data_IF_684973800892
#
_entry.id   IF_684973800892
#
_cell.length_a   1.000
_cell.length_b   1.000
_cell.length_c   1.000
_cell.angle_alpha   90.00
_cell.angle_beta   90.00
_cell.angle_gamma   90.00
#
_symmetry.space_group_name_H-M   'P 1'
#
loop_
_entity.id
_entity.type
_entity.pdbx_description
1 polymer ?
#
# COMPACT_ATOMS: atom_id res chain seq x y z
N UNK A 1 -17.15 -9.21 15.03
CA UNK A 1 -16.05 -9.63 14.63
C UNK A 1 -16.00 -9.74 12.93
N UNK A 2 -15.16 -8.77 12.69
CA UNK A 2 -15.57 -9.10 10.47
C UNK A 2 -14.40 -10.47 10.91
N UNK A 3 -14.53 -10.83 10.20
CA UNK A 3 -13.94 -12.12 9.98
C UNK A 3 -13.04 -11.79 8.84
N UNK A 4 -11.35 -12.04 8.90
CA UNK A 4 -10.84 -11.28 7.64
C UNK A 4 -11.51 -12.13 6.45
N UNK A 5 -10.74 -11.76 5.05
CA UNK A 5 -11.42 -12.37 4.04
C UNK A 5 -10.85 -13.61 3.39
N UNK A 6 -9.69 -14.41 4.22
CA UNK A 6 -9.23 -15.24 4.10
C UNK A 6 -9.67 -16.49 5.45
N UNK A 7 -10.64 -16.14 6.27
CA UNK A 7 -11.43 -17.55 7.18
C UNK A 7 -11.39 -18.54 6.36
N UNK A 8 -10.62 -19.49 6.41
CA UNK A 8 -10.38 -20.69 5.91
C UNK A 8 -9.30 -21.21 5.20
N UNK A 9 -8.45 -20.16 4.66
CA UNK A 9 -7.23 -20.63 4.03
C UNK A 9 -6.01 -21.58 4.19
N UNK A 10 -5.76 -22.37 3.79
CA UNK A 10 -4.88 -22.82 4.54
C UNK A 10 -3.43 -22.95 3.51
N UNK A 11 -2.22 -21.57 3.90
CA UNK A 11 -1.20 -21.76 3.50
C UNK A 11 -0.39 -22.56 3.34
N UNK A 12 -0.68 -23.73 4.07
CA UNK A 12 0.20 -25.24 4.01
C UNK A 12 -0.35 -25.74 2.54
N UNK A 13 0.84 -25.81 1.99
CA UNK A 13 0.39 -26.83 0.79
C UNK A 13 1.00 -25.14 -0.46
N UNK A 14 1.08 -24.49 -0.05
CA UNK A 14 1.88 -23.39 -1.09
C UNK A 14 3.46 -23.49 -1.06
N UNK A 15 3.66 -23.79 -2.66
CA UNK A 15 5.01 -24.20 -2.91
C UNK A 15 5.86 -22.64 -2.69
N UNK A 16 5.32 -21.75 -3.89
CA UNK A 16 6.01 -20.29 -4.52
C UNK A 16 4.54 -19.00 -4.06
N UNK A 17 5.47 -18.71 -4.46
CA UNK A 17 4.37 -16.93 -4.21
C UNK A 17 4.96 -15.97 -5.27
N UNK A 18 3.50 -15.47 -5.98
CA UNK A 18 3.69 -14.92 -6.97
C UNK A 18 3.57 -13.30 -6.34
N UNK A 19 4.05 -12.33 -5.81
CA UNK A 19 4.32 -10.99 -5.21
C UNK A 19 3.65 -10.15 -6.58
N UNK A 20 2.35 -9.73 -6.45
CA UNK A 20 1.45 -8.58 -6.94
C UNK A 20 1.51 -7.14 -6.59
N UNK A 21 2.71 -5.89 -6.96
CA UNK A 21 2.70 -4.70 -6.28
C UNK A 21 1.43 -3.97 -6.75
N UNK A 22 1.42 -2.81 -6.50
CA UNK A 22 0.39 -1.70 -6.64
C UNK A 22 -0.50 -1.71 -7.92
N UNK A 23 -1.71 -1.85 -7.95
CA UNK A 23 -2.23 -2.02 -9.19
C UNK A 23 -2.62 -0.68 -9.93
N UNK A 24 -3.78 0.19 -8.89
CA UNK A 24 -4.10 1.46 -9.13
C UNK A 24 -5.18 1.55 -10.39
N UNK A 25 -5.89 0.55 -10.28
CA UNK A 25 -7.24 0.76 -11.05
C UNK A 25 -6.65 0.38 -12.80
N UNK A 26 -5.86 -0.23 -12.96
CA UNK A 26 -4.85 -0.24 -13.90
C UNK A 26 -5.17 -2.09 -14.55
N UNK A 27 -6.90 -2.27 -14.51
CA UNK A 27 -7.17 -3.56 -15.14
C UNK A 27 -6.71 -4.31 -16.17
N UNK A 28 -5.93 -3.90 -16.94
CA UNK A 28 -5.56 -4.61 -18.20
C UNK A 28 -4.41 -4.82 -18.07
N UNK A 29 -3.01 -3.67 -17.21
CA UNK A 29 -2.47 -3.87 -16.95
C UNK A 29 -2.11 -5.39 -16.22
N UNK A 30 -3.24 -5.29 -14.88
CA UNK A 30 -3.48 -6.55 -13.84
C UNK A 30 -3.27 -8.11 -14.74
N UNK A 31 -4.35 -7.82 -15.86
CA UNK A 31 -4.26 -8.87 -16.31
C UNK A 31 -3.29 -9.40 -17.25
N UNK A 32 -2.77 -8.13 -18.19
CA UNK A 32 -1.55 -8.71 -18.90
C UNK A 32 -0.52 -9.58 -18.27
N UNK A 33 -0.14 -8.84 -16.75
CA UNK A 33 1.20 -9.61 -15.35
C UNK A 33 0.61 -10.48 -15.32
N UNK A 34 -0.86 -10.95 -14.97
CA UNK A 34 -1.25 -12.32 -14.72
C UNK A 34 -1.13 -13.26 -15.67
N UNK A 35 -1.24 -12.90 -16.91
CA UNK A 35 -1.38 -13.75 -18.25
C UNK A 35 0.91 -13.73 -18.69
N UNK A 36 1.69 -13.36 -18.18
CA UNK A 36 2.53 -13.06 -18.05
C UNK A 36 3.49 -13.99 -17.20
N UNK A 37 2.72 -14.19 -15.99
CA UNK A 37 3.02 -15.12 -14.96
C UNK A 37 2.77 -16.67 -15.40
N UNK A 38 1.48 -16.49 -16.15
CA UNK A 38 0.92 -18.18 -16.27
C UNK A 38 -0.30 -18.44 -15.76
N UNK A 39 -0.72 -17.19 -15.62
CA UNK A 39 -2.11 -17.29 -14.77
C UNK A 39 -2.93 -17.33 -16.24
N UNK A 40 -4.56 -18.42 -15.98
CA UNK A 40 -5.29 -18.16 -17.00
C UNK A 40 -7.01 -17.61 -16.19
N UNK A 41 -8.14 -17.50 -16.87
CA UNK A 41 -8.96 -17.55 -16.62
C UNK A 41 -9.62 -18.62 -16.57
N UNK A 42 -10.13 -19.02 -15.31
CA UNK A 42 -11.25 -20.42 -15.03
C UNK A 42 -12.01 -20.43 -14.13
N UNK A 43 -13.17 -20.48 -14.19
CA UNK A 43 -14.27 -20.51 -12.81
C UNK A 43 -14.72 -18.80 -12.79
N UNK A 44 -13.74 -17.91 -13.52
CA UNK A 44 -14.29 -16.70 -13.64
C UNK A 44 -13.27 -16.41 -12.87
N UNK A 45 -12.22 -16.76 -12.07
CA UNK A 45 -11.31 -16.22 -11.18
C UNK A 45 -10.01 -16.88 -12.32
N UNK A 46 -8.83 -16.29 -12.25
CA UNK A 46 -7.75 -16.08 -12.56
C UNK A 46 -6.82 -16.67 -11.60
N UNK A 47 -6.21 -18.47 -12.35
CA UNK A 47 -5.68 -19.66 -11.60
C UNK A 47 -4.01 -19.33 -12.18
N UNK A 48 -3.00 -19.87 -11.17
CA UNK A 48 -2.13 -20.11 -11.75
C UNK A 48 -2.08 -21.88 -12.27
N UNK A 49 -1.36 -21.76 -13.20
CA UNK A 49 -1.13 -23.81 -14.25
C UNK A 49 -0.92 -24.21 -12.77
N UNK A 50 -0.28 -23.92 -11.77
CA UNK A 50 0.20 -25.14 -10.85
C UNK A 50 -0.82 -24.49 -9.54
N UNK A 51 -1.34 -25.42 -9.06
CA UNK A 51 -1.90 -25.16 -7.88
C UNK A 51 -1.29 -24.96 -6.37
N UNK A 52 0.16 -25.49 -6.21
CA UNK A 52 0.80 -24.68 -5.75
C UNK A 52 1.26 -23.70 -5.44
N UNK A 53 1.13 -22.77 -6.70
CA UNK A 53 1.26 -21.06 -6.60
C UNK A 53 0.34 -20.60 -5.77
N UNK A 54 0.16 -19.15 -5.85
CA UNK A 54 -0.72 -18.60 -5.60
C UNK A 54 -0.18 -16.84 -5.46
N UNK A 55 -0.86 -16.03 -5.66
CA UNK A 55 -0.50 -14.46 -5.74
C UNK A 55 -0.80 -14.02 -4.57
N UNK A 56 -0.22 -12.96 -4.01
CA UNK A 56 0.00 -12.22 -3.17
C UNK A 56 0.10 -10.49 -3.55
N UNK A 57 -0.97 -9.65 -3.48
CA UNK A 57 -1.35 -8.93 -3.68
C UNK A 57 -0.72 -7.67 -2.32
N UNK A 58 -0.04 -6.36 -2.99
CA UNK A 58 0.46 -5.63 -2.08
C UNK A 58 -0.95 -4.29 -1.33
N UNK A 59 -1.71 -4.59 -1.66
CA UNK A 59 -2.92 -3.65 -1.24
C UNK A 59 -2.37 -2.19 -3.02
N UNK A 60 -3.32 -1.33 -2.63
CA UNK A 60 -3.33 -0.39 -3.54
C UNK A 60 -3.69 -0.85 -4.85
N UNK A 61 -5.33 -0.79 -4.63
CA UNK A 61 -5.76 -1.49 -5.67
C UNK A 61 -6.55 -0.85 -6.68
N UNK A 62 -6.74 0.26 -5.49
CA UNK A 62 -7.66 1.40 -6.26
C UNK A 62 -6.82 2.80 -6.69
N UNK A 63 -7.66 4.03 -7.04
CA UNK A 63 -7.17 5.25 -7.30
C UNK A 63 -6.60 5.69 -8.73
N UNK A 64 -5.99 6.23 -9.56
CA UNK A 64 -5.38 6.68 -10.30
C UNK A 64 -6.24 6.07 -12.04
N UNK A 65 -6.10 4.75 -11.69
CA UNK A 65 -6.62 3.86 -13.13
C UNK A 65 -7.74 4.39 -13.67
N UNK A 66 -8.43 3.63 -14.65
CA UNK A 66 -9.98 3.76 -14.82
C UNK A 66 -10.87 2.88 -14.13
N UNK A 67 -9.89 1.40 -14.38
CA UNK A 67 -10.91 0.24 -13.98
C UNK A 67 -10.60 -0.09 -12.48
N UNK A 68 -11.38 0.08 -11.84
CA UNK A 68 -11.24 0.44 -10.08
C UNK A 68 -12.29 -1.01 -9.99
N UNK A 69 -13.34 -0.80 -10.86
CA UNK A 69 -14.22 -2.12 -10.49
C UNK A 69 -13.55 -3.21 -11.14
N UNK A 70 -12.88 -3.01 -11.98
CA UNK A 70 -12.36 -4.88 -12.15
C UNK A 70 -11.39 -4.86 -11.59
N UNK A 71 -10.39 -3.91 -11.45
CA UNK A 71 -9.48 -4.30 -10.52
C UNK A 71 -9.84 -5.23 -9.17
N UNK A 72 -10.59 -4.45 -8.12
CA UNK A 72 -11.52 -5.14 -7.00
C UNK A 72 -12.08 -6.66 -7.41
N UNK A 73 -12.63 -6.92 -9.01
CA UNK A 73 -12.89 -8.16 -9.01
C UNK A 73 -12.13 -8.96 -9.19
N UNK A 74 -11.40 -8.53 -10.00
CA UNK A 74 -10.10 -9.89 -10.38
C UNK A 74 -9.52 -10.17 -8.44
N UNK A 75 -9.04 -8.82 -8.37
CA UNK A 75 -8.50 -9.25 -6.37
C UNK A 75 -9.81 -10.45 -5.96
N UNK A 76 -10.89 -9.86 -5.39
CA UNK A 76 -12.00 -10.49 -5.14
C UNK A 76 -12.16 -12.00 -5.09
N UNK A 77 -12.32 -12.33 -6.78
CA UNK A 77 -12.39 -13.53 -6.70
C UNK A 77 -11.36 -14.36 -6.93
N UNK A 78 -10.17 -13.99 -7.47
CA UNK A 78 -8.90 -14.57 -6.76
C UNK A 78 -8.63 -14.96 -5.22
N UNK A 79 -9.30 -14.28 -4.31
CA UNK A 79 -9.01 -14.47 -2.96
C UNK A 79 -10.44 -15.24 -2.63
N UNK A 80 -11.57 -14.90 -3.29
CA UNK A 80 -12.64 -16.32 -3.33
C UNK A 80 -12.80 -17.06 -3.37
N UNK A 81 -12.00 -17.94 -4.31
CA UNK A 81 -11.03 -18.78 -4.71
C UNK A 81 -10.19 -19.54 -4.20
N UNK A 82 -9.51 -18.71 -2.91
CA UNK A 82 -8.53 -18.78 -2.75
C UNK A 82 -6.76 -19.15 -3.04
N UNK A 83 -6.86 -19.14 -4.34
CA UNK A 83 -5.85 -18.89 -5.18
C UNK A 83 -4.83 -17.86 -5.01
N UNK A 84 -5.37 -16.56 -4.11
CA UNK A 84 -4.95 -15.33 -3.52
C UNK A 84 -4.85 -14.42 -2.25
N UNK A 85 -3.69 -14.05 -1.67
CA UNK A 85 -4.13 -13.29 -0.77
C UNK A 85 -3.33 -12.15 -0.95
N UNK A 86 -3.64 -11.11 0.25
CA UNK A 86 -3.71 -9.47 -0.42
C UNK A 86 -3.31 -8.63 1.05
N UNK A 87 -2.83 -7.79 1.47
CA UNK A 87 -3.16 -6.81 2.37
C UNK A 87 -3.88 -5.45 2.11
N UNK A 88 -4.15 -4.23 2.66
CA UNK A 88 -4.56 -3.37 2.39
C UNK A 88 -3.40 -2.29 1.97
N UNK A 89 -3.46 -1.60 1.07
CA UNK A 89 -2.60 -0.39 0.81
C UNK A 89 -3.15 1.01 1.39
N UNK A 90 -2.75 1.66 1.38
CA UNK A 90 -2.66 3.20 1.70
C UNK A 90 -3.74 4.21 1.27
N UNK A 91 -4.07 3.53 -0.08
CA UNK A 91 -5.48 3.84 -1.07
C UNK A 91 -6.81 3.53 -0.07
N UNK A 92 -6.89 2.08 -0.23
CA UNK A 92 -7.80 1.33 0.76
C UNK A 92 -8.06 2.40 1.99
N UNK A 93 -7.54 2.28 2.93
CA UNK A 93 -7.21 2.78 3.97
C UNK A 93 -7.63 4.74 3.96
N UNK A 94 -7.17 4.51 2.97
CA UNK A 94 -7.68 6.40 2.70
C UNK A 94 -9.13 6.52 1.84
N UNK A 95 -9.79 5.76 1.20
CA UNK A 95 -10.64 5.58 0.82
C UNK A 95 -11.79 5.42 1.89
N UNK A 96 -11.50 4.22 3.04
CA UNK A 96 -12.18 4.20 4.37
C UNK A 96 -12.52 5.47 4.95
N UNK A 97 -10.79 6.53 5.42
CA UNK A 97 -11.18 7.50 6.02
C UNK A 97 -12.01 8.38 5.48
N UNK A 98 -11.92 8.67 4.16
CA UNK A 98 -12.72 9.60 3.24
C UNK A 98 -14.15 9.20 3.50
N UNK A 99 -14.69 8.06 3.61
CA UNK A 99 -15.74 7.87 3.65
C UNK A 99 -16.76 7.79 5.32
N UNK A 100 -16.01 8.12 6.19
CA UNK A 100 -16.23 7.65 7.08
C UNK A 100 -16.29 9.02 8.25
N UNK A 101 -17.61 9.34 8.80
CA UNK A 101 -17.04 10.82 9.84
C UNK A 101 -16.41 10.12 10.88
N UNK A 102 -15.51 11.14 11.57
CA UNK A 102 -15.16 11.40 13.05
C UNK A 102 -16.25 11.66 13.51
N UNK A 103 -15.95 10.51 14.90
CA UNK A 103 -17.38 10.19 15.97
C UNK A 103 -17.53 11.66 17.28
N UNK A 104 -16.42 12.41 17.00
CA UNK A 104 -16.56 13.54 18.08
C UNK A 104 -16.65 15.02 17.33
N UNK A 105 -16.27 14.89 16.14
CA UNK A 105 -16.33 16.27 15.39
C UNK A 105 -17.54 15.88 13.94
N UNK A 106 -17.86 14.89 13.67
CA UNK A 106 -18.85 14.67 12.27
C UNK A 106 -17.94 15.07 11.03
N UNK A 107 -16.75 15.76 10.99
CA UNK A 107 -16.41 16.03 9.97
C UNK A 107 -15.47 14.56 9.70
N UNK A 108 -14.97 14.09 7.91
CA UNK A 108 -14.72 12.94 7.39
C UNK A 108 -13.02 13.05 8.01
N UNK A 109 -12.82 11.69 8.57
CA UNK A 109 -11.37 11.58 8.88
C UNK A 109 -10.35 11.23 7.80
N UNK A 110 -11.07 11.74 6.53
CA UNK A 110 -9.63 12.49 5.92
C UNK A 110 -10.24 13.37 4.70
N UNK A 111 -9.97 14.54 5.53
CA UNK A 111 -9.93 15.59 4.51
C UNK A 111 -10.52 15.56 3.06
N UNK A 112 -11.68 16.77 2.72
CA UNK A 112 -12.16 16.77 1.29
C UNK A 112 -10.89 17.74 0.91
N UNK A 113 -9.95 17.82 0.95
CA UNK A 113 -9.06 19.11 -0.04
C UNK A 113 -9.24 18.39 -1.05
N UNK A 114 -8.90 20.07 -1.74
CA UNK A 114 -8.35 19.36 -3.26
C UNK A 114 -7.83 18.38 -3.88
N UNK A 115 -6.68 18.19 -3.34
CA UNK A 115 -5.89 17.17 -3.39
C UNK A 115 -6.14 15.75 -3.50
N UNK A 116 -6.73 15.57 -1.87
CA UNK A 116 -7.46 14.13 -1.60
C UNK A 116 -8.64 13.79 -2.45
N UNK A 117 -9.28 14.91 -2.81
CA UNK A 117 -10.19 14.38 -4.25
C UNK A 117 -9.70 14.36 -5.48
N UNK A 118 -9.25 15.09 -5.65
CA UNK A 118 -8.14 14.77 -6.88
C UNK A 118 -7.55 13.37 -7.16
N UNK A 119 -6.87 12.72 -5.56
CA UNK A 119 -6.32 12.01 -5.71
C UNK A 119 -7.44 10.21 -5.42
N UNK A 120 -8.80 10.57 -4.98
CA UNK A 120 -9.10 9.75 -5.41
C UNK A 120 -10.41 9.71 -6.22
N UNK A 121 -10.37 10.80 -7.26
CA UNK A 121 -11.39 11.07 -8.25
C UNK A 121 -11.98 9.91 -8.73
N UNK A 122 -11.17 8.60 -9.43
CA UNK A 122 -11.19 8.17 -10.16
C UNK A 122 -12.14 6.73 -9.50
N UNK A 123 -12.04 6.25 -7.63
CA UNK A 123 -12.82 5.66 -7.09
C UNK A 123 -14.32 5.92 -7.03
N UNK A 124 -14.04 7.62 -6.50
CA UNK A 124 -15.09 8.33 -6.56
C UNK A 124 -16.53 8.06 -7.85
N UNK A 125 -15.75 8.45 -8.88
CA UNK A 125 -16.41 8.33 -10.58
C UNK A 125 -16.84 6.75 -10.45
N UNK A 126 -15.88 5.74 -10.14
CA UNK A 126 -16.72 4.38 -10.64
C UNK A 126 -17.27 4.06 -9.45
N UNK A 127 -17.61 4.05 -8.20
CA UNK A 127 -18.20 4.40 -7.37
C UNK A 127 -18.89 4.97 -6.69
N UNK A 128 -20.34 5.71 -6.96
CA UNK A 128 -20.60 6.90 -6.53
C UNK A 128 -21.41 6.90 -5.10
N UNK A 129 -21.07 8.32 -4.72
CA UNK A 129 -22.00 8.41 -3.38
C UNK A 129 -22.91 8.08 -2.95
N UNK A 130 -23.26 7.52 -1.26
CA UNK A 130 -24.12 6.88 -1.26
C UNK A 130 -24.70 5.60 -2.49
N UNK A 131 -23.97 5.07 -3.25
CA UNK A 131 -24.55 3.84 -3.94
C UNK A 131 -24.36 2.69 -3.14
N UNK A 132 -25.25 1.45 -3.29
CA UNK A 132 -24.76 0.08 -2.52
C UNK A 132 -23.28 -0.87 -3.10
N UNK A 133 -22.73 -0.44 -4.44
CA UNK A 133 -21.37 -0.49 -5.41
C UNK A 133 -20.40 0.15 -3.91
N UNK A 134 -20.53 1.35 -3.73
CA UNK A 134 -19.41 1.73 -3.25
C UNK A 134 -19.21 1.32 -1.62
N UNK A 135 -20.76 1.25 -0.78
CA UNK A 135 -20.90 0.42 0.69
C UNK A 135 -20.01 -0.97 0.44
N UNK A 136 -20.13 -1.55 -1.02
CA UNK A 136 -19.83 -3.38 -0.70
C UNK A 136 -18.03 -3.02 -1.20
N UNK A 137 -17.69 -2.05 -1.88
CA UNK A 137 -16.29 -1.82 -1.88
C UNK A 137 -15.51 -1.43 -0.62
N UNK A 138 -16.08 -0.33 -0.20
CA UNK A 138 -15.49 -0.28 1.54
C UNK A 138 -15.51 -1.22 2.49
N UNK A 139 -17.16 -2.17 2.30
CA UNK A 139 -17.29 -3.16 3.62
C UNK A 139 -15.78 -4.23 3.22
N UNK A 140 -16.02 -4.54 1.59
CA UNK A 140 -14.62 -5.67 1.28
C UNK A 140 -13.41 -4.85 1.75
N UNK A 141 -13.12 -3.95 0.92
CA UNK A 141 -11.61 -3.33 1.61
C UNK A 141 -11.63 -3.47 3.19
N UNK A 142 -12.45 -3.12 3.88
CA UNK A 142 -12.07 -2.56 5.55
C UNK A 142 -11.79 -3.95 6.02
N UNK A 143 -12.05 -5.04 4.97
CA UNK A 143 -11.77 -6.83 5.93
C UNK A 143 -10.31 -6.93 5.48
N UNK A 144 -9.53 -6.78 4.63
CA UNK A 144 -8.17 -6.64 4.07
C UNK A 144 -7.42 -6.59 5.20
N UNK A 145 -6.49 -7.73 5.97
CA UNK A 145 -5.83 -7.37 6.92
C UNK A 145 -4.77 -6.64 6.54
N UNK A 146 -3.68 -5.64 7.61
CA UNK A 146 -3.03 -4.37 7.29
C UNK A 146 -1.59 -5.22 7.00
N UNK A 147 -1.53 -6.56 7.05
CA UNK A 147 0.10 -7.54 7.21
C UNK A 147 -0.54 -8.93 7.08
N UNK A 148 0.09 -9.85 6.67
CA UNK A 148 0.21 -11.44 6.36
C UNK A 148 1.83 -11.76 7.04
N UNK A 149 1.36 -12.56 8.81
CA UNK A 149 2.67 -13.75 8.82
C UNK A 149 2.69 -15.14 8.16
N UNK A 150 3.19 -15.23 7.82
CA UNK A 150 2.77 -16.71 7.28
C UNK A 150 4.12 -17.74 7.37
N UNK A 151 4.84 -17.25 8.77
CA UNK A 151 5.77 -17.92 9.45
C UNK A 151 7.07 -17.53 8.72
N UNK A 152 7.76 -17.92 7.94
CA UNK A 152 8.93 -18.05 6.39
C UNK A 152 8.70 -16.37 5.57
N UNK A 153 7.37 -16.22 5.37
CA UNK A 153 7.56 -15.11 4.87
C UNK A 153 6.33 -14.42 5.59
N UNK A 154 6.90 -12.95 5.03
CA UNK A 154 5.89 -11.67 6.08
C UNK A 154 5.27 -10.58 4.69
N UNK A 155 4.36 -10.04 4.88
CA UNK A 155 3.77 -8.98 3.85
C UNK A 155 3.48 -8.02 4.74
N UNK A 156 3.30 -6.80 3.90
CA UNK A 156 3.22 -5.42 4.32
C UNK A 156 2.90 -4.48 3.25
N UNK A 157 2.18 -3.58 2.72
CA UNK A 157 2.08 -2.80 1.64
C UNK A 157 3.57 -2.01 1.81
N UNK A 158 3.62 -1.30 3.32
CA UNK A 158 4.83 0.02 3.50
C UNK A 158 5.41 -0.92 3.97
N UNK A 159 5.94 -1.28 4.83
CA UNK A 159 7.02 -2.07 5.35
C UNK A 159 6.70 -2.66 6.92
N UNK A 160 7.24 -3.91 7.36
CA UNK A 160 7.26 -4.60 8.31
C UNK A 160 8.22 -3.98 9.47
N UNK A 161 7.50 -3.38 10.56
CA UNK A 161 8.38 -2.88 11.76
C UNK A 161 7.85 -3.62 13.04
N UNK A 162 8.56 -4.27 13.90
CA UNK A 162 8.22 -5.18 14.34
C UNK A 162 7.65 -4.15 15.77
N UNK A 163 7.75 -3.45 16.55
CA UNK A 163 6.77 -2.45 17.57
C UNK A 163 5.51 -1.72 17.09
N UNK A 164 5.04 -1.85 15.51
CA UNK A 164 3.74 -1.48 15.00
C UNK A 164 3.21 -2.22 14.39
N UNK A 165 3.68 -3.59 14.31
CA UNK A 165 2.94 -5.05 13.93
C UNK A 165 2.37 -5.49 15.69
N UNK A 166 2.97 -5.60 16.73
CA UNK A 166 2.97 -5.46 17.68
C UNK A 166 1.57 -4.87 18.39
N UNK A 167 1.78 -3.36 17.74
CA UNK A 167 1.07 -2.76 18.14
C UNK A 167 -0.71 -3.30 17.68
N UNK A 168 -1.00 -3.24 15.99
CA UNK A 168 -1.78 -3.89 15.46
C UNK A 168 -2.22 -4.48 15.74
N UNK A 169 -1.49 -6.04 16.21
CA UNK A 169 -1.96 -7.22 17.27
C UNK A 169 -2.10 -7.12 18.43
N UNK A 170 -1.96 -6.36 19.10
CA UNK A 170 -2.71 -5.91 20.70
C UNK A 170 -4.24 -5.50 20.15
N UNK A 171 -4.36 -4.34 19.21
CA UNK A 171 -6.21 -3.77 18.93
C UNK A 171 -6.93 -5.23 18.31
N UNK A 172 -6.34 -5.61 17.07
CA UNK A 172 -6.95 -6.90 15.96
C UNK A 172 -6.22 -7.63 15.67
N UNK A 173 -6.26 -8.75 16.09
CA UNK A 173 -6.04 -10.39 16.36
C UNK A 173 -5.36 -10.52 14.80
N UNK A 174 -6.41 -10.24 13.65
CA UNK A 174 -6.00 -10.29 12.26
C UNK A 174 -5.44 -9.29 11.77
N UNK A 175 -4.85 -8.28 12.18
CA UNK A 175 -4.94 -7.16 11.84
C UNK A 175 -5.81 -6.64 10.94
N UNK A 176 -7.27 -6.67 10.89
CA UNK A 176 -8.18 -6.24 10.31
C UNK A 176 -8.47 -4.54 10.95
N UNK A 177 -9.14 -4.01 9.90
CA UNK A 177 -9.46 -2.35 11.10
C UNK A 177 -10.95 -2.46 12.19
N UNK A 178 -10.88 -3.27 13.14
CA UNK A 178 -11.73 -3.12 13.89
C UNK A 178 -11.57 -1.53 15.17
N UNK A 179 -13.18 -1.56 15.29
CA UNK A 179 -13.25 -0.35 16.93
C UNK A 179 -12.13 0.96 15.79
N UNK A 180 -11.23 1.31 17.05
CA UNK A 180 -10.59 2.23 17.03
C UNK A 180 -9.44 2.40 16.09
N UNK A 181 -8.90 1.14 15.17
CA UNK A 181 -7.90 1.28 14.34
C UNK A 181 -8.41 2.19 13.26
N UNK A 182 -9.31 2.65 12.85
CA UNK A 182 -9.77 4.21 11.40
C UNK A 182 -9.66 5.23 12.69
N UNK A 183 -9.07 5.49 13.98
CA UNK A 183 -9.09 6.64 14.87
C UNK A 183 -8.52 8.05 14.21
N UNK A 184 -8.56 9.15 14.29
CA UNK A 184 -8.03 10.17 13.64
C UNK A 184 -6.58 10.10 13.75
N UNK A 185 -5.60 9.38 14.70
CA UNK A 185 -4.14 9.36 15.34
C UNK A 185 -3.67 8.86 14.17
N UNK A 186 -4.08 7.67 13.33
CA UNK A 186 -3.28 6.69 12.47
C UNK A 186 -3.67 7.35 10.81
N UNK A 187 -2.86 8.63 10.98
CA UNK A 187 -2.76 9.14 9.62
C UNK A 187 -1.45 8.74 9.53
N UNK A 188 -1.54 8.59 7.72
CA UNK A 188 0.02 8.31 6.91
C UNK A 188 1.38 9.32 7.07
N UNK A 189 2.03 9.25 8.34
CA UNK A 189 2.94 10.09 8.48
C UNK A 189 3.92 9.59 7.90
N UNK A 190 4.35 10.43 6.73
CA UNK A 190 5.34 10.38 5.61
C UNK A 190 6.65 9.82 7.00
N UNK A 191 7.37 9.34 5.74
CA UNK A 191 8.99 9.05 6.45
C UNK A 191 9.45 9.87 6.89
N UNK A 192 9.91 9.55 8.16
CA UNK A 192 10.73 10.44 8.74
C UNK A 192 12.07 10.52 7.92
N UNK A 193 12.01 11.61 7.42
CA UNK A 193 13.95 12.04 6.74
C UNK A 193 14.53 11.44 8.10
N UNK A 194 15.05 10.30 8.04
CA UNK A 194 16.39 10.09 8.98
C UNK A 194 17.40 10.98 8.70
N UNK A 195 18.00 12.13 9.46
CA UNK A 195 18.72 12.92 9.47
C UNK A 195 20.27 12.12 9.78
N UNK A 196 20.97 12.15 9.04
CA UNK A 196 21.70 11.13 9.16
C UNK A 196 23.42 12.09 9.80
N UNK A 197 23.56 12.18 11.05
CA UNK A 197 24.64 12.81 11.28
C UNK A 197 25.47 11.38 11.35
N UNK A 198 26.48 11.80 10.37
CA UNK A 198 27.86 11.33 10.05
C UNK A 198 28.65 11.35 11.28
N UNK A 199 29.20 10.36 12.08
CA UNK A 199 29.76 10.24 12.35
C UNK A 199 30.96 9.87 11.79
N UNK A 200 31.92 11.03 11.89
CA UNK A 200 33.38 11.36 11.11
C UNK A 200 34.19 10.52 12.47
N UNK A 201 34.95 9.29 12.96
CA UNK A 201 35.84 9.09 13.10
C UNK A 201 37.32 9.28 12.30
N UNK A 202 38.57 9.86 13.39
CA UNK A 202 39.44 9.92 12.22
C UNK A 202 40.45 11.06 13.59
N UNK A 203 41.41 9.89 13.77
CA UNK A 203 42.53 10.25 14.96
C UNK A 203 43.18 11.29 14.72
N UNK A 204 44.04 11.99 15.33
CA UNK A 204 45.62 12.47 15.46
C UNK A 204 46.18 12.96 14.51
N UNK A 205 46.77 13.94 14.90
CA UNK A 205 47.71 14.93 13.66
C UNK A 205 48.77 16.04 14.07
N UNK A 206 49.16 16.38 14.52
CA UNK A 206 49.81 17.67 14.91
C UNK A 206 50.47 18.23 13.80
N UNK A 207 50.50 19.57 13.81
CA UNK A 207 51.55 20.88 13.14
C UNK A 207 51.45 21.23 12.45
N UNK A 208 51.88 23.11 12.43
CA UNK A 208 52.69 23.66 11.71
C UNK A 208 52.22 23.69 10.23
N UNK A 209 52.76 25.75 10.33
CA UNK A 209 53.07 26.17 8.91
C UNK A 209 52.22 27.03 7.92
N UNK A 210 53.08 28.25 8.00
CA UNK A 210 51.62 29.53 7.54
C UNK A 210 52.24 29.65 6.21
N UNK A 211 51.35 30.45 5.26
CA UNK A 211 51.60 31.07 4.45
C UNK A 211 50.59 31.76 3.67
N UNK A 212 50.39 32.84 3.51
CA UNK A 212 49.51 33.93 2.52
C UNK A 212 50.26 34.01 1.32
N UNK A 213 49.26 34.40 0.44
CA UNK A 213 49.38 34.87 -0.82
C UNK A 213 47.95 34.64 -2.13
N UNK A 214 47.16 35.72 -2.02
CA UNK A 214 46.74 36.79 -2.75
C UNK A 214 46.70 36.65 -4.23
N UNK A 215 45.78 37.24 -4.90
CA UNK A 215 45.50 37.53 -6.19
C UNK A 215 44.73 36.42 -7.07
N UNK A 216 44.12 36.91 -8.36
CA UNK A 216 43.08 37.45 -8.95
C UNK A 216 42.44 37.13 -10.14
N UNK A 217 41.64 37.87 -10.82
CA UNK A 217 41.16 38.09 -12.17
C UNK A 217 39.72 37.33 -12.15
N UNK A 218 38.83 37.28 -12.49
CA UNK A 218 38.80 38.25 -13.89
C UNK A 218 38.83 37.59 -14.85
N UNK A 219 37.89 37.36 -15.93
CA UNK A 219 36.43 37.73 -16.25
C UNK A 219 35.65 37.11 -17.50
N UNK A 220 34.40 36.94 -17.58
CA UNK A 220 34.01 36.62 -19.18
C UNK A 220 33.77 35.53 -19.68
N UNK A 221 32.03 35.34 -19.79
CA UNK A 221 31.83 34.48 -20.94
C UNK A 221 30.61 35.59 -21.69
N UNK A 222 29.91 35.15 -23.28
CA UNK A 222 30.08 33.93 -23.62
C UNK A 222 30.05 34.06 -25.19
N UNK A 223 29.10 33.50 -26.44
CA UNK A 223 28.21 32.40 -26.58
C UNK A 223 28.01 31.45 -26.96
N UNK A 224 26.95 30.63 -27.11
CA UNK A 224 26.88 29.52 -27.74
C UNK A 224 26.50 30.14 -29.42
N UNK A 225 26.34 28.88 -30.39
CA UNK A 225 25.91 28.61 -31.25
C UNK A 225 23.86 27.99 -30.72
#
# INVERSE_FOLDING_TARGET
>A
MLAPVFAGLDPAGVADWDVIPDVHGMGDRLEGLLRALGYAERGGAWRPADSARKAIFLGDFIDRGPDQARVLDIARRMIGEGVALAVMGNHELNALHYATPDPETGAPLRAHSPKNMAQHAAFLEAFAPGSAARRDALGWMRRLPLFLDLGGFRVAHAAWLDPAIAAIRAESRFGVLEGDLLGPGRRSRRPLRGGGRRHRQGAGGRSAGGGRLSRQGRASAPPQP
#
